data_IF_319272908274
#
_entry.id   IF_319272908274
#
_cell.length_a   1.000
_cell.length_b   1.000
_cell.length_c   1.000
_cell.angle_alpha   90.00
_cell.angle_beta   90.00
_cell.angle_gamma   90.00
#
_symmetry.space_group_name_H-M   'P 1'
#
loop_
_entity.id
_entity.type
_entity.pdbx_description
1 polymer ?
#
# COMPACT_ATOMS: atom_id res chain seq x y z
N UNK A 1 -18.97 11.20 -26.08
CA UNK A 1 -19.14 11.39 -24.51
C UNK A 1 -18.19 11.62 -23.69
N UNK A 2 -17.88 12.41 -22.67
CA UNK A 2 -16.52 12.68 -21.89
C UNK A 2 -16.85 11.32 -20.99
N UNK A 3 -15.40 10.58 -20.99
CA UNK A 3 -15.61 9.48 -20.08
C UNK A 3 -15.45 10.26 -18.41
N UNK A 4 -16.68 9.40 -17.61
CA UNK A 4 -16.87 10.62 -16.71
C UNK A 4 -15.46 9.92 -15.48
N UNK A 5 -14.89 10.67 -14.97
CA UNK A 5 -13.82 10.87 -14.04
C UNK A 5 -14.50 10.86 -12.65
N UNK A 6 -15.20 9.37 -11.96
CA UNK A 6 -15.65 8.94 -10.87
C UNK A 6 -15.29 9.59 -9.48
N UNK A 7 -13.76 9.56 -9.54
CA UNK A 7 -12.71 10.33 -8.50
C UNK A 7 -12.27 11.90 -8.69
N UNK A 8 -13.29 12.96 -10.27
CA UNK A 8 -13.28 13.87 -9.66
C UNK A 8 -13.39 15.04 -8.67
N UNK A 9 -12.72 15.73 -8.46
CA UNK A 9 -12.68 16.65 -6.51
C UNK A 9 -12.21 15.40 -5.45
N UNK A 10 -11.79 14.33 -6.13
CA UNK A 10 -10.78 13.56 -5.00
C UNK A 10 -9.92 14.14 -4.45
N UNK A 11 -9.26 14.15 -3.65
CA UNK A 11 -7.42 13.95 -3.28
C UNK A 11 -7.08 12.69 -2.55
N UNK A 12 -6.36 12.10 -3.52
CA UNK A 12 -5.70 11.04 -2.73
C UNK A 12 -4.28 11.05 -2.28
N UNK A 13 -4.05 10.77 -0.91
CA UNK A 13 -2.32 10.70 -0.59
C UNK A 13 -1.91 9.34 -0.67
N UNK A 14 -1.05 8.39 -1.62
CA UNK A 14 -0.68 7.64 -1.33
C UNK A 14 0.70 7.38 -0.93
N UNK A 15 0.96 6.54 0.06
CA UNK A 15 2.44 6.20 0.79
C UNK A 15 3.32 4.93 -0.34
N UNK A 16 4.53 5.26 -0.03
CA UNK A 16 5.17 4.54 -0.92
C UNK A 16 4.95 4.98 -2.45
N UNK A 17 4.37 6.00 -2.86
CA UNK A 17 4.29 6.61 -4.44
C UNK A 17 5.35 6.34 -5.45
N UNK A 18 6.12 6.42 -4.88
CA UNK A 18 7.85 6.66 -5.94
C UNK A 18 7.32 5.68 -6.76
N UNK A 19 7.04 4.08 -6.41
CA UNK A 19 7.58 3.15 -7.24
C UNK A 19 6.65 1.98 -7.14
N UNK A 20 6.75 1.01 -8.00
CA UNK A 20 6.04 -0.15 -7.67
C UNK A 20 4.60 0.00 -7.50
N UNK A 21 3.86 -0.93 -6.85
CA UNK A 21 2.85 -1.04 -6.73
C UNK A 21 1.79 0.30 -6.69
N UNK A 22 2.70 1.59 -5.38
CA UNK A 22 2.64 2.81 -5.12
C UNK A 22 2.24 3.25 -6.41
N UNK A 23 3.42 3.60 -7.30
CA UNK A 23 3.38 3.82 -8.51
C UNK A 23 1.97 3.85 -9.24
N UNK A 24 1.94 2.32 -9.56
CA UNK A 24 0.62 2.13 -10.42
C UNK A 24 -0.49 2.34 -10.03
N UNK A 25 -0.74 2.40 -8.48
CA UNK A 25 -2.22 3.17 -7.59
C UNK A 25 -1.94 4.69 -8.34
N UNK A 26 -1.19 5.32 -8.17
CA UNK A 26 -1.07 6.39 -8.14
C UNK A 26 -1.71 7.05 -9.64
N UNK A 27 -1.01 6.03 -10.49
CA UNK A 27 -1.27 6.38 -12.22
C UNK A 27 -2.79 5.93 -12.04
N UNK A 28 -3.47 5.14 -11.47
CA UNK A 28 -4.61 4.88 -11.55
C UNK A 28 -5.93 5.75 -11.13
N UNK A 29 -5.48 6.00 -10.06
CA UNK A 29 -6.03 7.01 -9.39
C UNK A 29 -5.72 8.48 -9.84
N UNK A 30 -5.00 8.98 -10.68
CA UNK A 30 -5.02 9.77 -11.30
C UNK A 30 -5.85 9.76 -12.64
N UNK A 31 -5.64 8.85 -13.37
CA UNK A 31 -6.55 8.06 -14.56
C UNK A 31 -8.13 8.21 -14.26
N UNK A 32 -8.71 8.37 -13.59
CA UNK A 32 -9.73 8.39 -12.35
C UNK A 32 -10.41 9.48 -11.91
N UNK A 33 -9.78 10.36 -12.62
CA UNK A 33 -9.74 12.26 -11.75
C UNK A 33 -9.63 12.67 -10.67
N UNK A 34 -8.56 11.97 -9.92
CA UNK A 34 -8.10 12.06 -8.31
C UNK A 34 -6.87 13.27 -8.87
N UNK A 35 -7.06 14.02 -7.66
CA UNK A 35 -5.59 15.11 -7.64
C UNK A 35 -5.07 13.97 -5.94
N UNK A 36 -3.30 14.09 -6.46
CA UNK A 36 -2.55 12.84 -5.81
C UNK A 36 -1.59 13.88 -4.86
N UNK A 37 -1.16 13.23 -3.68
CA UNK A 37 -0.08 13.36 -3.11
C UNK A 37 0.54 11.96 -2.91
N UNK A 38 1.97 12.01 -3.25
CA UNK A 38 2.52 10.99 -2.98
C UNK A 38 3.47 10.98 -1.81
N UNK A 39 3.80 10.30 -0.81
CA UNK A 39 4.75 10.08 0.30
C UNK A 39 5.72 8.91 0.12
N UNK A 40 6.56 9.64 0.58
CA UNK A 40 7.84 8.15 0.87
C UNK A 40 9.00 8.79 0.91
N UNK A 41 10.76 8.12 1.28
CA UNK A 41 11.46 8.55 1.96
C UNK A 41 12.71 9.68 0.80
N UNK A 42 12.34 8.84 -0.41
CA UNK A 42 13.16 9.50 -1.53
C UNK A 42 12.53 10.45 -2.56
N UNK A 43 13.22 11.87 -2.31
CA UNK A 43 12.28 12.64 -2.67
C UNK A 43 12.56 12.31 -4.38
N UNK A 44 13.47 12.33 -4.88
CA UNK A 44 13.96 12.27 -6.45
C UNK A 44 13.54 11.42 -7.39
N UNK A 45 12.86 10.01 -6.21
CA UNK A 45 12.32 8.90 -6.95
C UNK A 45 10.49 9.85 -6.84
N UNK A 46 10.25 10.35 -5.99
CA UNK A 46 9.00 10.97 -5.71
C UNK A 46 8.88 11.94 -7.08
N UNK A 47 9.66 12.46 -7.23
CA UNK A 47 10.10 13.56 -8.32
C UNK A 47 9.72 12.70 -9.80
N UNK A 48 10.59 11.93 -10.13
CA UNK A 48 10.43 10.87 -11.08
C UNK A 48 8.66 10.36 -11.03
N UNK A 49 8.25 10.15 -10.33
CA UNK A 49 7.36 8.90 -10.45
C UNK A 49 6.08 10.63 -10.87
N UNK A 50 6.30 11.48 -10.21
CA UNK A 50 5.60 12.84 -10.37
C UNK A 50 5.52 13.25 -11.71
N UNK A 51 6.98 13.14 -12.68
CA UNK A 51 6.63 13.03 -14.06
C UNK A 51 6.00 11.86 -15.20
N UNK A 52 6.06 11.01 -14.19
CA UNK A 52 5.42 10.14 -15.34
C UNK A 52 4.30 9.55 -15.33
N UNK A 53 3.42 10.34 -14.33
CA UNK A 53 2.03 10.26 -14.40
C UNK A 53 1.24 10.79 -15.42
N UNK A 54 0.00 10.48 -15.59
CA UNK A 54 -0.91 11.28 -16.94
C UNK A 54 -0.91 12.58 -17.04
N UNK A 55 -0.40 12.66 -18.23
CA UNK A 55 -0.34 13.98 -18.33
C UNK A 55 -1.97 15.13 -17.87
N UNK A 56 -1.55 16.41 -16.99
CA UNK A 56 -2.41 16.90 -16.31
C UNK A 56 -2.97 16.61 -15.06
N UNK A 57 -2.10 15.80 -15.12
CA UNK A 57 -2.70 14.91 -13.22
C UNK A 57 -1.92 16.42 -12.13
N UNK A 58 -3.04 16.53 -11.43
CA UNK A 58 -2.26 17.50 -10.06
C UNK A 58 -1.17 16.48 -9.21
N UNK A 59 -0.36 16.70 -8.79
CA UNK A 59 0.72 15.56 -7.66
C UNK A 59 1.52 16.42 -7.63
N UNK A 60 1.78 16.55 -5.74
CA UNK A 60 2.91 17.01 -5.26
C UNK A 60 3.41 15.90 -4.27
N UNK A 61 4.55 15.98 -4.28
CA UNK A 61 5.41 15.02 -3.22
C UNK A 61 5.92 15.55 -1.94
N UNK A 62 5.86 14.93 -0.96
CA UNK A 62 6.43 14.68 0.44
C UNK A 62 7.22 13.77 0.65
N UNK A 63 8.43 14.26 1.09
CA UNK A 63 9.83 13.77 1.55
C UNK A 63 9.42 13.26 2.84
N UNK A 64 8.95 11.77 3.38
CA UNK A 64 8.20 11.68 4.86
C UNK A 64 8.40 10.06 5.25
N UNK A 65 9.28 9.52 6.17
CA UNK A 65 9.28 8.36 6.97
C UNK A 65 8.53 7.93 7.68
N UNK A 66 7.53 7.05 7.03
CA UNK A 66 5.97 6.56 7.51
C UNK A 66 6.54 6.14 9.44
N UNK A 67 7.68 5.61 9.71
CA UNK A 67 7.86 5.45 10.93
C UNK A 67 8.03 6.50 11.73
N UNK A 68 7.91 7.83 11.43
CA UNK A 68 8.38 8.85 12.35
C UNK A 68 6.93 9.49 12.49
N UNK A 69 6.35 9.21 13.80
CA UNK A 69 5.54 9.59 13.93
C UNK A 69 4.98 11.28 13.64
N UNK A 70 5.94 12.14 13.70
CA UNK A 70 6.29 13.38 13.86
C UNK A 70 6.07 13.81 12.38
N UNK A 71 7.20 13.18 11.65
CA UNK A 71 7.56 13.32 10.20
C UNK A 71 6.07 13.58 9.23
N UNK A 72 4.92 12.09 9.69
CA UNK A 72 3.67 11.86 9.58
C UNK A 72 2.83 12.94 9.68
N UNK A 73 3.01 13.37 10.38
CA UNK A 73 2.31 14.71 10.92
C UNK A 73 3.02 15.99 10.45
N UNK A 74 3.72 16.03 10.75
CA UNK A 74 4.22 17.37 9.66
C UNK A 74 3.85 17.13 8.02
N UNK A 75 3.95 16.23 7.16
CA UNK A 75 3.37 15.82 6.26
C UNK A 75 2.59 16.21 5.57
N UNK A 76 1.28 15.38 6.72
CA UNK A 76 -0.23 15.78 6.86
C UNK A 76 -0.79 17.35 6.69
N UNK A 77 0.06 18.06 7.95
CA UNK A 77 -0.16 19.40 7.74
C UNK A 77 0.34 20.22 6.12
N UNK A 78 1.31 19.72 5.70
CA UNK A 78 1.50 20.14 4.68
C UNK A 78 0.94 20.24 3.19
N UNK A 79 0.72 19.18 3.49
CA UNK A 79 -0.35 18.54 2.46
C UNK A 79 -1.72 19.72 2.70
N UNK A 80 -2.40 19.68 3.87
CA UNK A 80 -3.41 20.84 4.22
C UNK A 80 -3.40 22.21 4.09
N UNK A 81 -1.92 22.65 4.06
CA UNK A 81 -1.71 23.54 3.75
C UNK A 81 -1.59 24.16 2.41
N UNK A 82 -1.00 23.06 1.50
CA UNK A 82 -1.07 23.05 0.06
C UNK A 82 -2.51 23.68 -0.48
N UNK A 83 -4.18 23.76 0.38
CA UNK A 83 -5.32 23.17 0.38
C UNK A 83 -5.45 22.11 -0.08
N UNK A 84 -5.03 21.02 0.25
CA UNK A 84 -5.76 19.25 -0.64
C UNK A 84 -6.35 19.00 0.87
N UNK A 85 -7.61 18.60 0.28
CA UNK A 85 -8.55 18.13 1.19
C UNK A 85 -8.51 16.23 0.96
N UNK A 86 -7.88 15.21 1.91
CA UNK A 86 -7.21 14.45 1.73
C UNK A 86 -8.94 13.53 1.81
N UNK A 87 -9.75 12.96 0.74
CA UNK A 87 -10.38 11.86 0.81
C UNK A 87 -10.31 10.49 0.70
N UNK A 88 -9.20 9.98 0.21
CA UNK A 88 -8.21 8.63 0.11
C UNK A 88 -7.15 8.65 0.39
N UNK A 89 -6.85 7.47 1.39
CA UNK A 89 -5.60 7.56 2.39
C UNK A 89 -5.19 5.90 1.62
N UNK A 90 -4.18 5.38 0.96
CA UNK A 90 -3.16 4.55 0.54
C UNK A 90 -2.38 4.27 1.17
N UNK A 91 -2.45 3.41 2.25
CA UNK A 91 -0.90 3.39 2.55
C UNK A 91 -0.42 1.86 2.13
N UNK A 92 0.26 2.08 1.59
CA UNK A 92 1.31 0.75 0.48
C UNK A 92 2.70 1.33 1.22
N UNK A 93 3.02 1.78 1.88
CA UNK A 93 4.90 2.07 2.10
C UNK A 93 4.43 0.81 3.12
N UNK A 94 5.91 0.18 2.83
CA UNK A 94 6.78 -1.15 3.12
C UNK A 94 7.73 -1.32 2.68
N UNK A 95 8.12 -2.28 3.99
CA UNK A 95 9.36 -2.95 3.96
C UNK A 95 9.17 -4.69 3.92
N UNK A 96 9.96 -5.86 3.08
CA UNK A 96 9.96 -6.99 3.68
C UNK A 96 11.54 -7.12 3.85
N UNK A 97 11.76 -7.93 4.93
CA UNK A 97 13.02 -8.47 5.20
C UNK A 97 13.04 -10.20 5.60
N UNK A 98 13.78 -10.87 5.26
CA UNK A 98 13.70 -12.75 5.58
C UNK A 98 14.93 -12.45 6.78
N UNK A 99 14.59 -13.62 7.98
CA UNK A 99 15.12 -13.94 8.36
C UNK A 99 14.59 -15.14 9.43
N UNK A 100 15.46 -16.29 9.72
CA UNK A 100 15.18 -17.29 10.54
C UNK A 100 14.52 -17.01 12.04
N UNK A 101 13.80 -17.13 12.75
CA UNK A 101 13.48 -16.44 13.69
C UNK A 101 14.63 -16.44 15.23
N UNK A 102 15.34 -17.60 14.94
CA UNK A 102 16.56 -16.99 15.78
C UNK A 102 17.65 -16.18 15.61
N UNK A 103 17.11 -15.44 14.46
CA UNK A 103 18.33 -14.50 13.83
C UNK A 103 17.47 -13.17 13.19
N UNK A 104 16.47 -13.07 13.98
CA UNK A 104 15.94 -11.92 13.64
C UNK A 104 15.93 -11.46 15.00
N UNK A 105 16.46 -10.51 15.22
CA UNK A 105 17.10 -9.10 16.16
C UNK A 105 16.10 -8.29 16.49
N UNK A 106 15.99 -7.71 17.64
CA UNK A 106 14.92 -6.60 17.84
C UNK A 106 14.79 -5.42 17.09
N UNK A 107 16.70 -5.20 16.36
CA UNK A 107 16.16 -3.81 15.10
C UNK A 107 15.33 -4.28 13.91
N UNK A 108 15.85 -5.58 13.55
CA UNK A 108 14.97 -6.00 12.55
C UNK A 108 13.46 -6.15 12.76
N UNK A 109 12.63 -7.07 13.64
CA UNK A 109 11.71 -6.80 14.67
C UNK A 109 10.92 -5.39 14.29
N UNK A 110 11.66 -4.45 15.14
CA UNK A 110 11.24 -2.87 14.76
C UNK A 110 10.99 -2.67 14.17
N UNK A 111 12.26 -2.62 12.73
CA UNK A 111 11.88 -2.29 11.45
C UNK A 111 10.41 -2.38 10.98
N UNK A 112 10.56 -3.95 10.87
CA UNK A 112 9.19 -4.77 10.02
C UNK A 112 7.85 -4.12 10.73
N UNK A 113 8.02 -3.93 12.35
CA UNK A 113 6.86 -3.42 12.94
C UNK A 113 6.26 -1.60 12.47
N UNK A 114 8.20 -1.07 12.25
CA UNK A 114 7.85 0.79 12.44
C UNK A 114 7.25 0.79 11.08
N UNK A 115 7.84 -0.07 9.66
CA UNK A 115 7.39 0.53 8.45
C UNK A 115 6.07 0.45 8.59
N UNK A 116 5.55 -1.40 8.46
CA UNK A 116 4.41 -1.87 8.07
C UNK A 116 3.38 -1.50 8.59
N UNK A 117 3.49 -1.52 10.01
CA UNK A 117 2.34 -1.65 10.86
C UNK A 117 2.04 0.33 11.61
N UNK A 118 3.14 0.22 12.53
CA UNK A 118 3.01 1.62 13.03
C UNK A 118 3.40 3.01 12.07
N UNK A 119 3.49 2.85 10.62
CA UNK A 119 3.85 3.34 9.86
C UNK A 119 2.26 3.46 9.07
N UNK A 120 1.32 2.35 8.90
CA UNK A 120 0.24 2.47 8.30
C UNK A 120 -0.71 3.29 9.60
N UNK A 121 -0.74 3.03 11.06
CA UNK A 121 -0.68 3.47 12.04
C UNK A 121 -1.04 4.99 12.17
N UNK A 122 -0.13 5.57 11.68
CA UNK A 122 0.57 7.07 12.04
C UNK A 122 -0.09 7.47 10.88
N UNK A 123 -0.20 7.14 9.58
CA UNK A 123 -0.95 8.18 8.47
C UNK A 123 -2.16 7.80 8.36
N UNK A 124 -3.01 6.73 9.13
CA UNK A 124 -4.54 6.90 9.15
C UNK A 124 -4.96 7.76 10.27
N UNK A 125 -3.82 7.96 11.37
CA UNK A 125 -4.53 8.90 12.51
C UNK A 125 -4.10 10.33 12.40
N UNK A 126 -3.00 10.79 11.09
CA UNK A 126 -3.16 12.10 11.15
C UNK A 126 -3.75 12.13 9.80
N UNK A 127 -4.47 11.24 8.43
CA UNK A 127 -5.68 11.67 7.39
C UNK A 127 -7.13 11.72 7.78
N UNK A 128 -7.38 11.02 9.58
CA UNK A 128 -8.34 10.63 9.96
C UNK A 128 -9.69 12.20 9.93
N UNK A 129 -8.72 13.13 10.52
CA UNK A 129 -9.77 14.18 10.66
C UNK A 129 -10.52 14.63 9.19
N UNK A 130 -9.35 14.66 8.04
CA UNK A 130 -10.16 15.13 6.92
C UNK A 130 -10.79 14.45 6.12
N UNK A 131 -10.60 13.00 6.20
CA UNK A 131 -11.21 11.47 6.06
C UNK A 131 -12.87 11.95 6.14
N UNK A 132 -12.80 12.20 7.41
CA UNK A 132 -14.46 12.44 8.29
C UNK A 132 -14.78 13.44 8.01
N UNK A 133 -14.27 14.67 7.79
CA UNK A 133 -14.67 15.65 6.57
C UNK A 133 -15.55 15.54 5.55
N UNK A 134 -14.28 14.38 4.63
CA UNK A 134 -14.91 14.42 3.43
C UNK A 134 -16.46 13.90 2.87
N UNK A 135 -17.03 13.81 1.92
CA UNK A 135 -18.29 13.70 1.19
C UNK A 135 -18.00 11.95 2.05
N UNK A 136 -17.21 11.34 1.11
CA UNK A 136 -16.66 9.76 1.21
C UNK A 136 -15.53 9.39 1.39
N UNK A 137 -15.28 9.48 2.13
CA UNK A 137 -13.48 9.11 2.62
C UNK A 137 -13.18 7.42 2.56
N UNK A 138 -12.04 7.19 2.23
CA UNK A 138 -11.43 5.90 1.60
C UNK A 138 -10.41 5.33 2.37
N UNK A 139 -10.04 5.05 2.77
CA UNK A 139 -8.93 4.06 3.58
C UNK A 139 -8.55 2.95 2.98
N UNK A 140 -7.53 2.83 2.27
CA UNK A 140 -6.85 1.10 1.66
C UNK A 140 -5.95 1.20 2.07
N UNK A 141 -5.50 -0.31 3.17
CA UNK A 141 -4.44 -0.67 3.28
C UNK A 141 -3.71 -1.83 2.55
N UNK A 142 -2.88 -1.47 1.87
CA UNK A 142 -1.76 -2.40 1.47
C UNK A 142 -0.87 -3.56 2.03
N UNK A 143 -1.90 -4.59 2.54
CA UNK A 143 -1.07 -5.57 3.55
C UNK A 143 -0.80 -6.28 2.81
N UNK A 144 -0.72 -7.57 2.49
CA UNK A 144 0.08 -8.96 1.80
C UNK A 144 -0.70 -9.91 2.06
N UNK A 145 -0.70 -11.24 1.17
CA UNK A 145 -1.29 -12.69 1.64
C UNK A 145 -0.80 -12.83 2.82
N UNK A 146 0.56 -12.39 3.15
CA UNK A 146 1.39 -12.51 4.91
C UNK A 146 0.57 -11.56 5.86
N UNK A 147 -0.69 -11.07 5.75
CA UNK A 147 -1.39 -10.87 6.62
C UNK A 147 -2.54 -11.53 6.60
N UNK A 148 -2.44 -12.97 5.83
CA UNK A 148 -3.80 -13.71 5.92
C UNK A 148 -3.09 -15.23 6.37
N UNK A 149 -1.74 -15.50 5.60
CA UNK A 149 -1.56 -16.89 6.02
C UNK A 149 0.27 -16.72 6.45
N UNK A 150 0.74 -17.51 7.22
CA UNK A 150 2.07 -17.89 7.58
C UNK A 150 2.72 -18.23 5.78
N UNK A 151 4.02 -17.19 6.37
CA UNK A 151 5.08 -17.92 5.08
C UNK A 151 6.28 -17.67 6.42
N UNK A 152 7.22 -18.58 5.90
CA UNK A 152 8.15 -19.45 6.53
C UNK A 152 9.90 -18.07 6.42
N UNK A 153 10.22 -17.58 7.51
CA UNK A 153 11.18 -16.44 7.37
C UNK A 153 11.08 -15.31 7.26
N UNK A 154 10.04 -15.01 7.64
CA UNK A 154 9.73 -13.86 7.50
C UNK A 154 8.24 -12.98 8.53
N UNK A 155 8.65 -14.20 9.78
CA UNK A 155 8.41 -14.10 10.64
C UNK A 155 7.48 -12.42 11.44
N UNK A 156 8.49 -11.50 11.50
CA UNK A 156 8.16 -9.95 11.76
C UNK A 156 7.20 -9.34 10.82
N UNK A 157 7.58 -9.22 9.38
CA UNK A 157 6.42 -9.18 8.18
C UNK A 157 5.27 -9.40 8.32
N UNK A 158 5.23 -11.24 8.64
CA UNK A 158 3.54 -11.89 8.95
C UNK A 158 3.03 -10.83 9.88
N UNK A 159 3.64 -11.03 11.06
CA UNK A 159 3.27 -9.92 12.30
C UNK A 159 2.79 -8.93 11.81
N UNK A 160 3.64 -7.78 11.34
CA UNK A 160 3.25 -6.32 11.01
C UNK A 160 2.05 -6.36 9.89
N UNK A 161 1.70 -7.23 8.56
CA UNK A 161 0.89 -7.32 8.02
C UNK A 161 -0.88 -8.08 8.21
N UNK A 162 -0.13 -8.84 9.90
CA UNK A 162 -1.58 -9.61 10.27
C UNK A 162 -2.02 -8.15 11.00
N UNK A 163 -1.18 -7.37 11.94
CA UNK A 163 -1.35 -6.12 12.66
C UNK A 163 -2.06 -5.26 11.77
N UNK A 164 -1.84 -4.95 10.53
CA UNK A 164 -2.68 -4.33 9.47
C UNK A 164 -4.05 -4.73 9.21
N UNK A 165 -4.25 -5.66 9.08
CA UNK A 165 -5.89 -6.49 8.77
C UNK A 165 -6.40 -6.62 9.88
N UNK A 166 -5.81 -6.53 11.33
CA UNK A 166 -6.33 -5.91 12.27
C UNK A 166 -7.03 -4.65 12.33
N UNK A 167 -6.09 -3.99 12.72
CA UNK A 167 -6.47 -2.57 12.60
C UNK A 167 -7.72 -2.35 11.46
N UNK A 168 -7.11 -2.70 10.13
CA UNK A 168 -8.12 -2.45 9.24
C UNK A 168 -10.07 -2.58 9.71
N UNK A 169 -10.11 -3.73 9.94
CA UNK A 169 -11.07 -4.66 10.96
C UNK A 169 -11.34 -3.68 11.97
N UNK A 170 -10.84 -3.41 13.11
CA UNK A 170 -10.70 -2.35 14.22
C UNK A 170 -11.75 -1.02 13.51
N UNK A 171 -10.45 -0.20 12.69
CA UNK A 171 -11.33 1.09 12.41
C UNK A 171 -12.39 1.06 11.67
N UNK A 172 -12.55 0.21 10.54
CA UNK A 172 -13.83 -0.23 9.94
C UNK A 172 -14.80 -0.09 10.88
N UNK A 173 -14.91 -0.62 12.26
CA UNK A 173 -16.26 -0.76 12.99
C UNK A 173 -16.72 0.55 13.55
N UNK A 174 -15.01 0.99 14.04
CA UNK A 174 -15.47 2.15 14.51
C UNK A 174 -15.84 3.16 13.88
N UNK A 175 -15.63 3.24 12.47
CA UNK A 175 -16.50 4.26 11.53
C UNK A 175 -17.32 4.14 10.93
N UNK A 176 -18.11 3.11 11.07
CA UNK A 176 -18.91 2.13 10.08
C UNK A 176 -20.61 3.38 10.49
N UNK A 177 -20.38 4.17 11.32
CA UNK A 177 -21.27 5.44 11.02
C UNK A 177 -21.38 6.61 10.48
N UNK A 178 -20.32 6.93 9.89
CA UNK A 178 -19.49 7.70 9.01
C UNK A 178 -19.19 7.53 7.47
N UNK A 179 -19.38 8.44 6.65
CA UNK A 179 -18.65 8.28 5.16
C UNK A 179 -17.83 7.82 4.77
N UNK A 180 -16.55 7.42 6.09
CA UNK A 180 -15.66 6.48 5.71
C UNK A 180 -15.53 4.87 5.41
N UNK A 181 -14.86 4.41 4.43
CA UNK A 181 -14.71 2.82 4.23
C UNK A 181 -13.45 2.89 4.38
N UNK A 182 -13.36 1.45 5.51
CA UNK A 182 -11.46 1.08 5.90
C UNK A 182 -11.44 -0.10 5.20
N UNK A 183 -10.59 -0.78 4.27
CA UNK A 183 -10.60 -2.03 3.72
C UNK A 183 -8.77 -2.27 3.74
N UNK A 184 -8.40 -4.00 3.29
CA UNK A 184 -7.04 -3.63 3.22
C UNK A 184 -7.15 -4.67 1.75
N UNK A 185 -6.26 -4.35 0.51
CA UNK A 185 -5.65 -5.32 -0.42
C UNK A 185 -4.55 -6.24 0.10
N UNK A 186 -4.54 -7.28 -0.40
CA UNK A 186 -3.77 -8.18 0.15
C UNK A 186 -2.82 -9.03 -0.89
N UNK A 187 -1.59 -8.45 -1.53
CA UNK A 187 -1.08 -8.80 -2.75
C UNK A 187 -0.41 -9.99 -2.76
N UNK A 188 -0.27 -11.26 -3.37
CA UNK A 188 0.90 -11.94 -3.32
C UNK A 188 2.01 -11.45 -3.87
N UNK A 189 2.96 -12.55 -3.80
CA UNK A 189 4.26 -12.18 -4.76
C UNK A 189 4.34 -11.15 -6.14
N UNK A 190 4.09 -10.00 -6.00
CA UNK A 190 4.11 -8.64 -7.54
C UNK A 190 5.56 -8.61 -7.74
N UNK A 191 5.60 -8.01 -9.33
CA UNK A 191 6.29 -7.99 -9.47
C UNK A 191 6.90 -6.88 -9.82
N UNK A 192 7.92 -6.59 -8.44
CA UNK A 192 8.42 -4.93 -7.67
C UNK A 192 9.92 -5.32 -7.74
N UNK A 193 10.33 -4.02 -7.27
CA UNK A 193 11.74 -4.02 -6.53
C UNK A 193 12.14 -4.76 -4.83
N UNK A 194 10.83 -5.24 -4.94
CA UNK A 194 10.66 -5.64 -3.33
C UNK A 194 10.86 -6.91 -3.82
N UNK A 195 10.43 -7.80 -4.91
CA UNK A 195 10.45 -9.28 -5.08
C UNK A 195 11.63 -9.35 -5.78
N UNK A 196 12.29 -8.31 -6.91
CA UNK A 196 13.39 -8.58 -7.40
C UNK A 196 14.26 -8.72 -5.96
N UNK A 197 14.27 -7.56 -5.08
CA UNK A 197 15.07 -7.76 -3.74
C UNK A 197 15.22 -9.47 -2.80
N UNK A 198 14.12 -10.38 -2.93
CA UNK A 198 14.08 -11.23 -2.55
C UNK A 198 14.43 -12.41 -3.28
N UNK A 199 14.35 -12.15 -4.97
CA UNK A 199 15.36 -12.99 -5.67
C UNK A 199 16.66 -13.17 -5.67
N UNK A 200 17.27 -11.65 -5.40
CA UNK A 200 18.68 -11.67 -5.42
C UNK A 200 19.15 -12.66 -4.21
N UNK A 201 18.35 -12.07 -3.13
CA UNK A 201 18.45 -12.93 -1.60
C UNK A 201 18.21 -14.18 -1.77
N UNK A 202 17.58 -14.74 -2.72
CA UNK A 202 17.40 -16.30 -3.18
C UNK A 202 18.46 -16.52 -3.80
N UNK A 203 19.00 -16.30 -4.84
CA UNK A 203 20.50 -16.60 -6.00
C UNK A 203 21.50 -16.45 -4.79
N UNK A 204 21.58 -15.46 -3.98
CA UNK A 204 23.38 -15.40 -2.96
C UNK A 204 23.33 -16.54 -2.08
N UNK A 205 21.75 -17.05 -1.37
CA UNK A 205 21.88 -18.07 -0.43
C UNK A 205 21.58 -19.15 -0.70
N UNK A 206 21.19 -19.41 -2.33
CA UNK A 206 21.01 -21.12 -2.59
C UNK A 206 21.80 -21.90 -3.81
N UNK A 207 22.68 -20.62 -4.39
CA UNK A 207 23.45 -20.37 -6.02
C UNK A 207 22.10 -21.09 -7.13
N UNK A 208 20.78 -20.61 -7.00
CA UNK A 208 20.31 -20.94 -7.97
C UNK A 208 20.20 -19.67 -8.87
N UNK A 209 20.09 -19.66 -10.28
CA UNK A 209 19.70 -19.08 -11.39
C UNK A 209 18.42 -17.99 -10.60
N UNK A 210 18.31 -16.32 -11.15
CA UNK A 210 17.54 -15.45 -11.42
C UNK A 210 16.42 -16.19 -11.70
N UNK A 211 16.34 -16.77 -13.14
CA UNK A 211 15.02 -17.77 -13.18
C UNK A 211 14.63 -18.51 -12.35
N UNK A 212 15.33 -19.36 -11.81
CA UNK A 212 14.58 -20.92 -11.06
C UNK A 212 14.19 -19.38 -9.73
N UNK A 213 15.06 -18.81 -9.13
CA UNK A 213 14.72 -18.05 -7.88
C UNK A 213 13.21 -17.40 -8.12
N UNK A 214 12.81 -16.76 -9.40
CA UNK A 214 11.81 -15.84 -10.00
C UNK A 214 10.64 -17.17 -10.00
N UNK A 215 11.02 -17.98 -10.72
CA UNK A 215 10.41 -19.36 -11.00
C UNK A 215 9.04 -19.75 -9.34
N UNK A 216 10.50 -20.21 -8.76
CA UNK A 216 10.26 -20.54 -7.64
C UNK A 216 8.92 -19.66 -6.71
N UNK A 217 9.16 -18.27 -6.43
CA UNK A 217 8.16 -17.49 -6.50
C UNK A 217 7.00 -17.66 -6.79
N UNK A 218 6.90 -17.28 -8.06
CA UNK A 218 5.80 -17.53 -8.92
C UNK A 218 5.00 -18.80 -9.02
N UNK A 219 5.43 -19.85 -8.66
CA UNK A 219 5.36 -21.34 -8.44
C UNK A 219 4.13 -21.41 -7.69
N UNK A 220 4.20 -20.75 -6.08
CA UNK A 220 3.07 -20.33 -5.00
C UNK A 220 2.01 -19.92 -5.73
N UNK A 221 1.74 -19.01 -6.86
CA UNK A 221 0.72 -18.62 -7.37
C UNK A 221 0.34 -19.68 -8.21
N UNK A 222 -0.93 -20.40 -8.25
CA UNK A 222 -1.84 -21.65 -8.88
C UNK A 222 -1.71 -20.68 -10.28
N UNK A 223 -1.81 -19.71 -10.75
CA UNK A 223 -1.65 -19.07 -12.21
C UNK A 223 -0.35 -19.19 -12.58
N UNK A 224 1.01 -19.54 -11.91
CA UNK A 224 2.18 -19.88 -12.31
C UNK A 224 3.27 -18.67 -13.01
N UNK A 225 2.49 -17.09 -12.03
CA UNK A 225 3.19 -16.29 -12.11
C UNK A 225 3.13 -15.21 -11.73
N UNK A 226 4.03 -13.87 -11.45
CA UNK A 226 3.79 -12.87 -10.35
C UNK A 226 2.38 -12.17 -10.46
N UNK A 227 1.85 -11.74 -9.76
CA UNK A 227 0.92 -10.64 -9.53
C UNK A 227 1.35 -9.03 -10.19
N UNK A 228 0.86 -8.66 -11.54
CA UNK A 228 1.12 -7.30 -12.01
C UNK A 228 0.79 -6.26 -10.78
N UNK A 229 1.71 -4.86 -11.06
CA UNK A 229 1.36 -3.67 -10.00
C UNK A 229 -0.23 -3.44 -10.17
N UNK A 230 -0.82 -3.21 -11.42
CA UNK A 230 -1.53 -2.95 -12.25
C UNK A 230 -2.30 -3.65 -11.75
N UNK A 231 -2.68 -5.25 -11.26
CA UNK A 231 -3.77 -5.59 -10.80
C UNK A 231 -4.13 -5.54 -9.12
N UNK A 232 -2.62 -5.05 -8.86
CA UNK A 232 -3.46 -4.65 -7.33
C UNK A 232 -3.78 -3.10 -7.43
N UNK A 233 -3.24 -2.43 -8.19
CA UNK A 233 -3.82 -1.04 -8.52
C UNK A 233 -5.30 -0.76 -8.77
N UNK A 234 -5.94 -1.97 -9.28
CA UNK A 234 -7.01 -2.19 -10.06
C UNK A 234 -8.36 -2.31 -8.74
N UNK A 235 -7.57 -3.27 -8.04
CA UNK A 235 -8.26 -3.62 -6.37
C UNK A 235 -8.45 -2.57 -5.92
N UNK A 236 -7.51 -1.69 -5.42
CA UNK A 236 -7.58 -0.32 -4.57
C UNK A 236 -8.15 0.47 -5.47
N UNK A 237 -8.47 0.95 -6.83
CA UNK A 237 -8.82 1.79 -7.13
C UNK A 237 -10.51 1.75 -7.04
N UNK A 238 -10.90 0.14 -7.01
CA UNK A 238 -12.04 -0.38 -7.19
C UNK A 238 -12.67 0.07 -5.88
N UNK A 239 -11.67 -0.38 -4.60
CA UNK A 239 -12.20 0.40 -3.30
C UNK A 239 -12.53 1.64 -3.24
N UNK A 240 -11.67 2.59 -3.33
CA UNK A 240 -12.13 3.96 -3.78
C UNK A 240 -12.94 4.49 -4.45
N UNK A 241 -14.05 3.59 -5.07
CA UNK A 241 -15.14 4.45 -5.92
C UNK A 241 -16.05 4.06 -5.53
N UNK A 242 -17.46 5.17 -5.46
CA UNK A 242 -18.73 5.91 -5.44
C UNK A 242 -19.11 4.23 -5.17
N UNK A 243 -19.19 3.16 -5.81
CA UNK A 243 -20.03 2.28 -6.08
C UNK A 243 -19.15 0.98 -4.98
N UNK A 244 -18.06 1.07 -4.31
CA UNK A 244 -17.94 0.37 -3.05
C UNK A 244 -18.47 0.65 -1.71
N UNK A 245 -19.02 1.79 -1.60
CA UNK A 245 -19.61 2.60 -0.31
C UNK A 245 -19.80 1.03 1.07
N UNK A 246 -20.53 0.34 0.36
CA UNK A 246 -20.77 -0.76 1.46
C UNK A 246 -19.83 -1.88 1.72
N UNK A 247 -18.64 -1.50 0.99
CA UNK A 247 -17.54 -2.60 1.24
C UNK A 247 -16.52 -1.69 1.99
N UNK A 248 -16.40 -2.42 3.34
CA UNK A 248 -15.70 -2.08 4.66
C UNK A 248 -15.11 -3.18 5.75
N UNK A 249 -13.98 -3.12 6.04
CA UNK A 249 -13.53 -4.09 7.43
C UNK A 249 -13.22 -4.93 6.59
N UNK A 250 -12.79 -5.17 4.81
CA UNK A 250 -12.59 -6.38 4.07
C UNK A 250 -11.05 -6.56 3.82
N UNK A 251 -10.78 -7.64 3.50
CA UNK A 251 -9.10 -7.68 2.88
C UNK A 251 -9.71 -8.59 1.55
N UNK A 252 -9.28 -7.93 0.82
CA UNK A 252 -9.53 -8.42 -0.39
C UNK A 252 -7.69 -8.74 -1.31
N UNK A 253 -7.79 -9.90 -1.12
CA UNK A 253 -6.97 -10.65 -1.85
C UNK A 253 -6.55 -10.60 -3.48
N UNK A 254 -5.26 -10.59 -3.94
CA UNK A 254 -4.68 -10.23 -5.26
C UNK A 254 -3.37 -11.80 -5.48
N UNK A 255 -3.91 -12.79 -5.28
CA UNK A 255 -2.81 -13.67 -5.57
C UNK A 255 -3.18 -14.54 -6.67
N UNK A 256 -3.65 -14.50 -7.59
CA UNK A 256 -4.03 -15.98 -7.89
C UNK A 256 -4.49 -17.20 -7.70
N UNK A 257 -4.95 -17.09 -6.62
CA UNK A 257 -5.69 -18.05 -5.68
C UNK A 257 -4.89 -18.92 -4.91
N UNK A 258 -3.88 -18.33 -4.69
CA UNK A 258 -2.44 -19.04 -3.78
C UNK A 258 -3.10 -18.92 -2.44
N UNK A 259 -3.92 -18.32 -1.39
CA UNK A 259 -4.57 -18.07 -0.47
C UNK A 259 -5.91 -18.98 -0.01
N UNK A 260 -6.80 -19.45 -1.41
CA UNK A 260 -8.00 -20.14 -1.34
C UNK A 260 -8.05 -21.11 -1.25
N UNK A 261 -7.48 -22.12 -0.98
CA UNK A 261 -7.52 -23.14 -0.21
C UNK A 261 -6.84 -23.44 1.22
#
# INVERSE_FOLDING_TARGET
MSLAMPLAGSHAVVTGGGRGIGLAIAARLAALGASLSLVGRDRSRLYEAVQSLPAGTTCDAYACDVADAAAVDAAFAAIARAGHRVSILVNNAGAARSARLAATDDALWNEMLGVNLSGTFHCMRSALPALLEAKAGRIVNVASTAGVVGYPYVAAYCAAKHGVVGLTRALALELASTPVTVNAVCPGYTDTDLVRGAVANIVTRTGRSEAEARGALAARNPQKRLVTPDEVASAVAWLCLPESQSVTGQSIVVDGGETAG
#
